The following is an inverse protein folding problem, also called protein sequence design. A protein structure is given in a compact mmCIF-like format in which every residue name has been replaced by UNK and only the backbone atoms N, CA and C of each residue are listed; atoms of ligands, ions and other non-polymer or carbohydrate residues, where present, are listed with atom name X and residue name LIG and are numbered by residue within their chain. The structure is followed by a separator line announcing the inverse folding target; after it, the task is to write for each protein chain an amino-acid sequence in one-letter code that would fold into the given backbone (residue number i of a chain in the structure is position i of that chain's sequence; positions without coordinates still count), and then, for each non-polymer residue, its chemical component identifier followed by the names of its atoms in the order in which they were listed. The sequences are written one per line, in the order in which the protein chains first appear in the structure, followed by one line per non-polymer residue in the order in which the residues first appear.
data_IF_894476152917
#
_entry.id   IF_894476152917
#
_cell.length_a   1.000
_cell.length_b   1.000
_cell.length_c   1.000
_cell.angle_alpha   90.00
_cell.angle_beta   90.00
_cell.angle_gamma   90.00
#
_symmetry.space_group_name_H-M   'P 1'
#
loop_
_entity.id
_entity.type
_entity.pdbx_description
1 polymer ?
#
# COMPACT_ATOMS: atom_id res chain seq x y z
N UNK A 1 5.53 1.05 -11.64
CA UNK A 1 5.77 -0.09 -11.01
C UNK A 1 6.68 -1.35 -11.91
N UNK A 2 7.14 -1.79 -11.31
CA UNK A 2 8.56 -2.89 -11.99
C UNK A 2 8.04 -3.90 -12.14
N UNK A 3 7.84 -4.80 -13.46
CA UNK A 3 7.39 -5.96 -13.57
C UNK A 3 7.52 -7.65 -12.79
N UNK A 4 9.13 -7.32 -12.13
CA UNK A 4 9.56 -8.34 -10.96
C UNK A 4 9.99 -7.81 -10.24
N UNK A 5 10.00 -8.04 -9.11
CA UNK A 5 10.29 -7.15 -7.79
C UNK A 5 11.92 -8.53 -7.11
N UNK A 6 12.07 -9.86 -7.98
CA UNK A 6 12.84 -10.24 -7.65
C UNK A 6 13.62 -10.43 -8.51
N UNK A 7 14.94 -11.06 -8.96
CA UNK A 7 15.53 -11.97 -9.80
C UNK A 7 16.51 -12.93 -8.94
N UNK A 8 16.41 -13.84 -8.93
CA UNK A 8 17.32 -15.04 -7.90
C UNK A 8 16.76 -14.48 -6.98
N UNK A 9 18.73 -14.04 -6.12
CA UNK A 9 18.77 -13.12 -4.76
C UNK A 9 18.55 -12.17 -5.18
N UNK A 10 18.32 -11.16 -6.32
CA UNK A 10 18.33 -9.29 -6.11
C UNK A 10 17.11 -9.15 -5.67
N UNK A 11 16.94 -8.27 -5.28
CA UNK A 11 15.28 -7.86 -4.47
C UNK A 11 15.11 -6.99 -4.85
N UNK A 12 13.90 -5.69 -4.98
CA UNK A 12 13.67 -4.33 -5.03
C UNK A 12 12.64 -4.44 -4.05
N UNK A 13 12.61 -3.17 -3.33
CA UNK A 13 11.62 -3.06 -2.27
C UNK A 13 11.36 -1.44 -2.78
N UNK A 14 10.42 -0.60 -1.80
CA UNK A 14 9.97 0.90 -2.42
C UNK A 14 10.01 1.23 -3.05
N UNK A 15 10.68 2.61 -3.54
CA UNK A 15 11.18 3.21 -4.78
C UNK A 15 11.51 2.89 -5.84
N UNK A 16 12.62 1.76 -5.68
CA UNK A 16 13.13 1.09 -6.76
C UNK A 16 12.47 0.18 -7.34
N UNK A 17 11.76 -0.36 -6.80
CA UNK A 17 10.13 -1.51 -6.92
C UNK A 17 9.27 -0.71 -7.48
N UNK A 18 8.80 0.80 -7.40
CA UNK A 18 7.60 1.23 -7.90
C UNK A 18 7.72 2.85 -7.16
N UNK A 19 7.55 3.73 -8.35
CA UNK A 19 7.21 5.08 -7.85
C UNK A 19 6.14 5.64 -7.61
N UNK A 20 5.58 6.05 -6.65
CA UNK A 20 4.80 6.81 -6.13
C UNK A 20 4.87 7.80 -6.15
N UNK A 21 3.42 8.73 -6.79
CA UNK A 21 3.23 10.03 -6.97
C UNK A 21 2.85 10.81 -5.27
N UNK A 22 3.94 11.58 -4.65
CA UNK A 22 4.48 12.14 -3.86
C UNK A 22 2.63 12.58 -3.46
N UNK A 23 2.04 13.02 -4.38
CA UNK A 23 0.80 14.26 -3.81
C UNK A 23 -0.52 12.89 -3.60
N UNK A 24 -0.26 11.79 -3.20
CA UNK A 24 -1.67 11.10 -2.12
C UNK A 24 -0.77 10.46 -1.00
N UNK A 25 0.67 10.74 -0.83
CA UNK A 25 1.22 10.72 0.74
C UNK A 25 1.13 9.33 1.29
N UNK A 26 1.53 8.25 0.29
CA UNK A 26 1.20 6.60 0.49
C UNK A 26 2.98 6.52 0.48
N UNK A 27 3.72 6.74 -0.45
CA UNK A 27 5.08 6.27 -0.92
C UNK A 27 6.04 5.53 0.92
N UNK A 28 5.83 6.25 1.52
CA UNK A 28 6.65 5.61 2.64
C UNK A 28 6.24 4.32 3.41
N UNK A 29 4.81 4.48 3.64
CA UNK A 29 3.77 3.18 3.98
C UNK A 29 3.94 2.11 2.96
N UNK A 30 3.95 1.86 1.72
CA UNK A 30 4.42 1.28 0.68
C UNK A 30 5.93 0.61 1.00
N UNK A 31 6.60 1.47 0.78
CA UNK A 31 8.07 1.11 0.99
C UNK A 31 8.32 0.68 2.75
N UNK A 32 7.79 0.57 3.67
CA UNK A 32 7.85 0.45 4.95
C UNK A 32 6.94 -1.16 4.87
N UNK A 33 6.09 -1.60 4.09
CA UNK A 33 4.99 -2.53 4.10
C UNK A 33 6.44 -3.78 3.44
N UNK A 34 6.85 -3.07 2.34
CA UNK A 34 7.75 -3.89 1.19
C UNK A 34 8.55 -4.76 2.55
N UNK A 35 9.46 -3.91 3.29
CA UNK A 35 10.48 -4.43 4.02
C UNK A 35 10.64 -5.23 5.13
N UNK A 36 8.76 -5.43 6.54
CA UNK A 36 8.21 -6.11 6.76
C UNK A 36 7.78 -7.26 6.06
N UNK A 37 7.67 -7.22 4.93
CA UNK A 37 7.05 -8.96 3.84
C UNK A 37 8.55 -8.97 3.44
N UNK A 38 9.50 -8.36 3.07
CA UNK A 38 10.32 -9.01 2.49
C UNK A 38 11.49 -9.45 3.65
N UNK A 39 11.37 -9.35 4.55
CA UNK A 39 12.52 -9.56 5.66
C UNK A 39 11.60 -10.94 6.34
N UNK A 40 10.75 -10.75 6.41
CA UNK A 40 10.02 -12.54 6.71
C UNK A 40 10.55 -13.54 5.64
N UNK A 41 10.35 -13.18 4.33
CA UNK A 41 10.97 -14.07 3.94
C UNK A 41 12.59 -14.47 3.16
N UNK A 42 13.17 -13.27 3.51
CA UNK A 42 14.92 -13.56 3.41
C UNK A 42 15.29 -14.18 4.71
N UNK A 43 14.56 -14.66 6.04
CA UNK A 43 14.59 -15.15 7.33
C UNK A 43 14.53 -16.08 6.39
N UNK A 44 13.27 -16.79 5.94
CA UNK A 44 12.91 -18.57 6.02
C UNK A 44 13.37 -18.95 4.62
N UNK A 45 14.35 -18.19 3.71
CA UNK A 45 14.93 -18.41 2.65
C UNK A 45 16.80 -18.96 3.32
N UNK A 46 17.03 -17.76 4.44
CA UNK A 46 18.42 -17.65 5.05
C UNK A 46 18.41 -18.87 6.08
N UNK A 47 17.15 -19.34 6.59
CA UNK A 47 17.66 -20.06 7.47
C UNK A 47 17.57 -22.20 6.88
N UNK A 48 16.74 -21.95 5.71
CA UNK A 48 17.07 -23.30 4.89
C UNK A 48 15.51 -23.52 5.22
N UNK A 49 14.73 -23.05 5.62
CA UNK A 49 13.07 -23.37 5.68
C UNK A 49 12.38 -23.29 4.28
N UNK A 50 12.51 -22.36 3.78
CA UNK A 50 12.32 -21.86 2.33
C UNK A 50 13.04 -21.87 0.92
N UNK A 51 12.02 -21.98 -0.24
CA UNK A 51 13.31 -21.95 -1.40
C UNK A 51 12.85 -20.47 -1.95
N UNK A 52 13.78 -20.26 -2.79
CA UNK A 52 13.80 -18.52 -3.22
C UNK A 52 12.43 -18.61 -4.25
N UNK A 53 11.05 -19.52 -4.18
CA UNK A 53 10.27 -19.77 -4.64
C UNK A 53 9.35 -17.85 -3.50
N UNK A 54 9.45 -18.12 -2.37
CA UNK A 54 9.26 -17.45 -1.47
C UNK A 54 9.09 -15.72 -1.96
N UNK A 55 10.57 -15.13 -2.79
CA UNK A 55 10.62 -13.86 -3.39
C UNK A 55 9.33 -13.96 -5.17
N UNK A 56 9.20 -14.99 -5.42
CA UNK A 56 8.18 -14.46 -6.43
C UNK A 56 6.87 -14.47 -5.62
N UNK A 57 6.43 -15.14 -4.26
CA UNK A 57 5.56 -14.79 -3.84
C UNK A 57 5.60 -13.04 -3.35
N UNK A 58 6.08 -12.93 -2.66
CA UNK A 58 6.93 -11.20 -2.43
C UNK A 58 6.54 -10.39 -3.65
N UNK A 59 6.79 -10.88 -4.81
CA UNK A 59 6.82 -10.23 -6.10
C UNK A 59 5.07 -10.40 -6.58
N UNK A 60 4.01 -11.40 -6.04
CA UNK A 60 2.89 -11.27 -6.20
C UNK A 60 2.41 -10.03 -5.43
N UNK A 61 2.48 -10.80 -3.70
CA UNK A 61 2.09 -9.91 -3.04
C UNK A 61 2.05 -8.29 -2.95
N UNK A 62 3.23 -7.81 -3.37
CA UNK A 62 4.06 -6.08 -3.33
C UNK A 62 3.54 -5.49 -4.28
N UNK A 63 3.35 -6.43 -5.38
CA UNK A 63 2.77 -5.51 -7.29
C UNK A 63 1.18 -5.47 -6.87
N UNK A 64 0.65 -6.32 -6.34
CA UNK A 64 -0.44 -6.28 -6.62
C UNK A 64 -1.23 -4.74 -5.63
N UNK A 65 -0.40 -4.97 -4.29
CA UNK A 65 -0.76 -3.24 -3.55
C UNK A 65 -0.62 -2.58 -4.34
N UNK A 66 0.90 -2.41 -4.75
CA UNK A 66 1.41 -0.84 -5.63
C UNK A 66 0.15 -0.85 -6.61
N UNK A 67 -0.60 -1.79 -7.27
CA UNK A 67 -1.26 -1.43 -8.63
C UNK A 67 -2.75 -1.10 -8.24
N UNK A 68 -3.34 -1.66 -7.23
CA UNK A 68 -5.07 -2.02 -6.72
C UNK A 68 -4.92 -1.03 -4.92
N UNK A 69 -3.90 -0.52 -4.51
CA UNK A 69 -4.36 0.33 -3.56
C UNK A 69 -3.89 1.75 -3.49
N UNK A 70 -1.96 1.38 -3.98
CA UNK A 70 -1.25 2.73 -3.81
C UNK A 70 -2.41 3.95 -4.54
N UNK A 71 -2.42 3.47 -5.97
CA UNK A 71 -2.53 4.35 -7.20
C UNK A 71 -4.11 5.09 -6.97
N UNK A 72 -5.41 4.05 -6.41
CA UNK A 72 -6.68 4.44 -6.29
C UNK A 72 -6.52 5.14 -5.16
N UNK A 73 -6.08 5.36 -3.99
CA UNK A 73 -6.24 6.30 -2.55
C UNK A 73 -5.41 7.38 -2.73
N UNK A 74 -4.24 7.06 -3.22
CA UNK A 74 -3.53 8.02 -3.91
C UNK A 74 -4.16 9.37 -4.72
N UNK A 75 -4.86 9.01 -5.89
CA UNK A 75 -5.49 9.70 -6.68
C UNK A 75 -6.70 10.06 -6.21
N UNK A 76 -7.19 9.42 -5.17
CA UNK A 76 -8.77 10.22 -4.41
C UNK A 76 -7.98 11.17 -3.51
N UNK A 77 -7.09 11.05 -2.77
CA UNK A 77 -6.67 11.94 -2.05
C UNK A 77 -6.20 13.26 -2.78
N UNK A 78 -5.64 13.13 -4.02
CA UNK A 78 -4.64 14.38 -4.96
C UNK A 78 -6.10 14.67 -5.00
N UNK A 79 -7.02 14.13 -5.93
CA UNK A 79 -8.33 15.22 -6.28
C UNK A 79 -8.92 15.71 -5.02
N UNK A 80 -9.13 15.11 -4.08
CA UNK A 80 -9.96 15.97 -2.96
C UNK A 80 -8.96 16.99 -2.14
N UNK A 81 -7.34 17.15 -2.28
CA UNK A 81 -6.36 18.52 -2.23
C UNK A 81 -6.66 19.23 -3.12
N UNK A 82 -7.33 18.97 -3.97
CA UNK A 82 -7.15 19.89 -5.26
C UNK A 82 -8.30 20.51 -5.67
N UNK A 83 -9.41 20.06 -5.21
CA UNK A 83 -10.50 20.33 -5.08
C UNK A 83 -10.92 21.66 -5.08
N UNK A 84 -11.56 22.97 -5.57
CA UNK A 84 -11.70 24.40 -5.96
C UNK A 84 -12.87 24.67 -5.73
N UNK A 85 -13.98 23.62 -6.30
CA UNK A 85 -15.24 24.08 -6.40
C UNK A 85 -15.90 24.23 -4.72
N UNK A 86 -16.53 25.08 -4.40
CA UNK A 86 -16.57 25.29 -2.87
C UNK A 86 -17.74 24.50 -2.28
N UNK A 87 -18.90 24.18 -3.54
CA UNK A 87 -20.04 23.24 -3.01
C UNK A 87 -19.30 22.17 -2.72
N UNK A 88 -18.78 21.26 -3.69
CA UNK A 88 -18.01 20.11 -3.71
C UNK A 88 -17.13 19.74 -2.50
N UNK A 89 -16.38 21.18 -2.11
CA UNK A 89 -15.14 21.11 -1.13
C UNK A 89 -16.36 20.83 0.49
N UNK A 90 -17.43 21.71 0.54
CA UNK A 90 -18.16 21.62 1.72
C UNK A 90 -19.03 20.12 1.99
N UNK A 91 -19.18 19.12 0.52
CA UNK A 91 -19.38 18.03 0.50
C UNK A 91 -18.46 17.04 1.09
N UNK A 92 -17.19 17.55 0.69
CA UNK A 92 -16.06 16.36 0.85
C UNK A 92 -15.76 16.91 2.86
N UNK A 93 -16.09 17.93 3.14
CA UNK A 93 -15.90 18.47 4.53
C UNK A 93 -16.76 17.45 5.33
N UNK A 94 -18.12 18.08 5.12
CA UNK A 94 -19.23 16.81 5.82
C UNK A 94 -19.06 15.47 5.81
N UNK A 95 -18.86 15.36 4.83
CA UNK A 95 -18.83 13.66 4.41
C UNK A 95 -17.48 13.42 5.45
N UNK A 96 -16.01 14.08 5.56
CA UNK A 96 -14.88 13.74 6.68
C UNK A 96 -15.70 14.17 8.20
N UNK A 97 -16.61 14.74 8.75
CA UNK A 97 -17.04 14.88 9.99
C UNK A 97 -17.90 14.03 10.25
N UNK A 98 -18.20 13.35 9.12
CA UNK A 98 -19.46 12.47 9.12
C UNK A 98 -18.37 11.21 10.11
N UNK A 99 -17.45 10.78 8.82
CA UNK A 99 -16.89 9.77 9.37
C UNK A 99 -15.56 9.78 10.59
N UNK A 100 -15.53 11.07 11.06
CA UNK A 100 -14.75 11.48 12.20
C UNK A 100 -15.44 11.57 13.39
N UNK A 101 -17.21 11.76 13.23
CA UNK A 101 -17.72 11.38 14.58
C UNK A 101 -18.24 10.18 14.70
N UNK A 102 -18.31 9.23 14.16
CA UNK A 102 -18.45 8.05 14.53
C UNK A 102 -16.93 6.83 14.45
N UNK A 103 -17.24 6.16 15.62
CA UNK A 103 -15.85 5.29 15.85
C UNK A 103 -15.58 4.56 15.15
N UNK A 104 -16.73 3.44 14.28
CA UNK A 104 -16.51 2.90 13.60
C UNK A 104 -16.03 3.00 11.76
N UNK A 105 -16.75 3.91 11.59
CA UNK A 105 -16.73 4.89 10.12
C UNK A 105 -14.68 5.64 10.39
N UNK A 106 -14.56 6.36 11.15
CA UNK A 106 -12.77 6.33 11.59
C UNK A 106 -12.14 5.35 11.50
N UNK A 107 -12.36 4.56 12.17
CA UNK A 107 -11.30 3.51 12.40
C UNK A 107 -11.51 2.55 11.71
N UNK A 108 -12.50 2.67 10.32
CA UNK A 108 -12.03 1.58 8.86
C UNK A 108 -12.21 2.44 8.32
N UNK A 109 -11.54 3.95 7.85
CA UNK A 109 -11.39 5.22 7.23
C UNK A 109 -9.57 5.19 7.69
N UNK A 110 -9.82 4.73 9.20
CA UNK A 110 -7.97 4.95 9.20
C UNK A 110 -7.04 3.30 8.95
N UNK A 111 -8.10 2.76 8.90
CA UNK A 111 -7.48 1.09 8.43
C UNK A 111 -6.93 1.18 7.01
N UNK A 112 -7.98 1.51 6.30
CA UNK A 112 -7.40 1.93 5.06
C UNK A 112 -6.79 2.64 5.13
N UNK A 113 -6.42 4.12 5.35
CA UNK A 113 -5.48 5.28 5.07
C UNK A 113 -4.08 4.94 5.37
N UNK A 114 -3.92 4.12 6.62
CA UNK A 114 -2.91 3.62 6.81
C UNK A 114 -2.45 2.12 6.10
N UNK A 115 -3.02 1.67 5.00
CA UNK A 115 -2.80 0.28 4.00
C UNK A 115 -2.57 -0.65 4.81
N UNK A 116 -3.37 -1.00 6.48
CA UNK A 116 -3.26 -2.02 6.85
C UNK A 116 -4.39 -2.77 6.36
N UNK A 117 -5.41 -2.60 5.76
CA UNK A 117 -6.40 -3.96 5.26
C UNK A 117 -6.03 -4.32 3.75
N UNK A 118 -5.19 -3.64 3.31
CA UNK A 118 -4.21 -3.76 2.02
C UNK A 118 -2.92 -4.79 2.15
N UNK A 119 -2.71 -4.65 3.35
CA UNK A 119 -1.32 -5.64 3.97
C UNK A 119 -2.17 -7.03 4.43
N UNK A 120 -3.11 -7.03 4.99
CA UNK A 120 -4.00 -7.83 5.36
C UNK A 120 -4.21 -8.93 4.13
N UNK A 121 -5.46 -8.67 2.95
CA UNK A 121 -5.60 -8.53 1.70
C UNK A 121 -3.86 -9.33 0.81
N UNK A 122 -3.01 -8.12 1.03
CA UNK A 122 -1.99 -9.27 0.15
C UNK A 122 -1.34 -10.61 0.83
N UNK A 123 -1.37 -10.42 2.67
CA UNK A 123 -1.17 -12.13 3.31
C UNK A 123 -2.14 -12.87 2.58
N UNK A 124 -2.90 -12.92 1.95
CA UNK A 124 -4.18 -14.04 1.21
C UNK A 124 -3.51 -14.43 -0.15
N UNK A 125 -3.04 -13.82 -0.61
CA UNK A 125 -2.30 -13.97 -2.17
C UNK A 125 -1.09 -15.17 -2.02
N UNK A 126 -1.04 -16.40 -2.28
CA UNK A 126 0.13 -17.56 -2.15
C UNK A 126 0.79 -17.28 -3.31
#
# INVERSE_FOLDING_TARGET
VAERFNVGRILLAGDAAHLNSPNGGLGMNTGVHDAFNLTEKISGVWQGDNGLDLFDRYTRQRKAIAIEYAHKISDANHFRMRERDPVKRRVIMDEMKRITGDDTLMREWLMNSSMINSVRHAAEIT
#
